data_IF_146394514032
#
_entry.id   IF_146394514032
#
_cell.length_a   1.000
_cell.length_b   1.000
_cell.length_c   1.000
_cell.angle_alpha   90.00
_cell.angle_beta   90.00
_cell.angle_gamma   90.00
#
_symmetry.space_group_name_H-M   'P 1'
#
loop_
_entity.id
_entity.type
_entity.pdbx_description
1 polymer ?
#
# COMPACT_ATOMS: atom_id res chain seq x y z
N UNK A 1 -12.25 -1.23 -28.41
CA UNK A 1 -11.62 0.00 -28.78
C UNK A 1 -10.44 0.57 -27.64
N UNK A 2 -9.33 0.42 -27.70
CA UNK A 2 -8.56 0.58 -26.50
C UNK A 2 -8.87 1.91 -25.74
N UNK A 3 -8.91 2.19 -24.60
CA UNK A 3 -9.11 3.69 -24.09
C UNK A 3 -7.95 3.94 -24.28
N UNK A 4 -8.28 6.13 -23.89
CA UNK A 4 -6.67 6.87 -24.45
C UNK A 4 -5.61 6.67 -23.05
N UNK A 5 -4.63 6.76 -23.55
CA UNK A 5 -3.30 6.74 -22.89
C UNK A 5 -3.25 7.64 -21.73
N UNK A 6 -3.88 8.41 -21.72
CA UNK A 6 -4.11 9.80 -20.51
C UNK A 6 -5.11 9.18 -19.39
N UNK A 7 -6.66 8.25 -19.89
CA UNK A 7 -7.45 7.68 -18.85
C UNK A 7 -6.74 6.59 -18.48
N UNK A 8 -5.40 5.72 -19.17
CA UNK A 8 -5.50 4.58 -18.93
C UNK A 8 -4.29 4.83 -17.41
N UNK A 9 -3.73 5.76 -17.72
CA UNK A 9 -2.83 6.43 -16.65
C UNK A 9 -3.32 6.88 -15.52
N UNK A 10 -4.69 7.53 -15.70
CA UNK A 10 -5.28 7.85 -14.22
C UNK A 10 -6.13 7.11 -13.56
N UNK A 11 -6.57 5.76 -14.34
CA UNK A 11 -6.78 4.37 -13.86
C UNK A 11 -5.93 3.61 -13.00
N UNK A 12 -4.84 3.81 -13.06
CA UNK A 12 -3.84 2.98 -12.87
C UNK A 12 -2.41 3.68 -12.76
N UNK A 13 -2.33 4.67 -11.60
CA UNK A 13 -1.65 5.49 -11.13
C UNK A 13 -0.20 4.88 -10.27
N UNK A 14 0.61 5.47 -10.29
CA UNK A 14 1.50 5.28 -9.76
C UNK A 14 2.21 5.54 -8.79
N UNK A 15 1.22 6.01 -7.61
CA UNK A 15 1.54 6.95 -6.53
C UNK A 15 2.65 6.35 -5.91
N UNK A 16 3.27 6.93 -5.09
CA UNK A 16 4.62 6.10 -3.99
C UNK A 16 5.53 5.90 -4.51
N UNK A 17 5.91 6.07 -6.37
CA UNK A 17 6.79 4.97 -6.76
C UNK A 17 8.10 5.08 -6.10
N UNK A 18 8.60 6.19 -5.52
CA UNK A 18 10.24 5.59 -5.00
C UNK A 18 10.29 4.95 -4.01
N UNK A 19 9.30 4.52 -3.01
CA UNK A 19 9.06 3.99 -2.20
C UNK A 19 8.30 2.28 -2.72
N UNK A 20 7.55 2.10 -3.42
CA UNK A 20 6.72 1.17 -4.70
C UNK A 20 8.18 1.02 -4.59
N UNK A 21 8.60 1.38 -5.43
CA UNK A 21 10.22 0.77 -6.27
C UNK A 21 11.59 0.11 -5.31
N UNK A 22 11.76 1.12 -4.41
CA UNK A 22 13.08 0.55 -3.81
C UNK A 22 12.29 -0.18 -2.78
N UNK A 23 11.41 -0.56 -2.26
CA UNK A 23 10.76 -1.54 -1.07
C UNK A 23 10.56 -3.11 -1.86
N UNK A 24 9.78 -3.18 -3.62
CA UNK A 24 10.03 -4.22 -4.41
C UNK A 24 11.18 -4.79 -4.51
N UNK A 25 12.17 -3.68 -4.66
CA UNK A 25 13.54 -4.26 -5.34
C UNK A 25 14.45 -5.09 -3.89
N UNK A 26 14.67 -4.34 -2.56
CA UNK A 26 14.40 -4.80 -1.61
C UNK A 26 14.29 -6.00 -1.11
N UNK A 27 12.80 -6.71 -1.51
CA UNK A 27 12.38 -8.15 -1.62
C UNK A 27 12.37 -8.73 -2.65
N UNK A 28 12.77 -8.54 -3.83
CA UNK A 28 12.75 -9.25 -4.98
C UNK A 28 11.56 -9.20 -5.91
N UNK A 29 10.75 -8.50 -5.38
CA UNK A 29 9.34 -8.27 -5.93
C UNK A 29 9.40 -7.89 -7.23
N UNK A 30 8.00 -8.31 -7.96
CA UNK A 30 7.76 -7.01 -8.61
C UNK A 30 7.23 -5.82 -8.60
N UNK A 31 7.28 -4.51 -8.49
CA UNK A 31 6.94 -3.71 -8.37
C UNK A 31 5.35 -3.47 -8.79
N UNK A 32 4.99 -4.17 -9.95
CA UNK A 32 3.58 -3.78 -10.09
C UNK A 32 1.90 -4.78 -9.20
N UNK A 33 3.01 -5.79 -8.53
CA UNK A 33 2.16 -6.56 -7.54
C UNK A 33 2.05 -5.88 -6.01
N UNK A 34 3.03 -4.67 -6.20
CA UNK A 34 2.95 -3.95 -4.91
C UNK A 34 1.77 -2.71 -5.26
N UNK A 35 1.99 -1.97 -6.76
CA UNK A 35 1.08 -1.07 -7.14
C UNK A 35 -0.61 -1.75 -7.52
N UNK A 36 -0.55 -3.05 -7.75
CA UNK A 36 -2.02 -3.85 -7.88
C UNK A 36 -2.41 -3.75 -6.25
N UNK A 37 -2.07 -4.74 -5.48
CA UNK A 37 -2.34 -4.60 -4.34
C UNK A 37 -3.30 -3.13 -3.36
N UNK A 38 -1.85 -2.46 -3.55
CA UNK A 38 -2.61 -0.87 -3.04
C UNK A 38 -3.78 -0.24 -3.99
N UNK A 39 -3.54 -0.33 -4.64
CA UNK A 39 -4.78 0.13 -5.57
C UNK A 39 -6.28 -0.73 -5.79
N UNK A 40 -6.09 -2.56 -5.46
CA UNK A 40 -7.35 -2.84 -4.89
C UNK A 40 -7.59 -2.61 -4.07
N UNK A 41 -6.70 -2.29 -2.36
CA UNK A 41 -6.99 -2.40 -1.26
C UNK A 41 -7.69 -1.17 -0.94
N UNK A 42 -7.50 0.40 -1.72
CA UNK A 42 -7.26 1.77 -1.19
C UNK A 42 -7.50 2.51 -2.07
N UNK A 43 -7.53 1.71 -3.55
CA UNK A 43 -7.21 3.51 -4.33
C UNK A 43 -5.97 3.91 -4.34
N UNK A 44 -4.91 3.58 -3.29
CA UNK A 44 -3.91 4.19 -2.63
C UNK A 44 -4.29 5.87 -2.07
N UNK A 45 -5.34 6.15 -1.59
CA UNK A 45 -6.19 6.61 -0.04
C UNK A 45 -5.27 5.81 0.95
N UNK A 46 -4.85 6.90 1.60
CA UNK A 46 -3.67 6.62 2.58
C UNK A 46 -4.91 6.92 4.26
N UNK A 47 -5.59 7.43 4.04
CA UNK A 47 -6.68 7.32 5.21
C UNK A 47 -7.45 6.15 4.78
N UNK A 48 -7.41 5.72 4.42
CA UNK A 48 -8.94 4.39 3.80
C UNK A 48 -8.99 3.73 5.19
N UNK A 49 -10.26 3.25 5.48
CA UNK A 49 -10.43 2.52 6.43
C UNK A 49 -11.66 1.90 6.73
N UNK A 50 -12.01 0.53 6.20
CA UNK A 50 -12.76 -0.25 6.09
C UNK A 50 -13.52 -0.73 7.24
N UNK A 51 -15.16 -1.17 6.92
CA UNK A 51 -16.04 -1.27 8.35
C UNK A 51 -15.09 -2.41 9.23
N UNK A 52 -14.31 -3.14 8.46
CA UNK A 52 -14.07 -4.25 9.37
C UNK A 52 -12.67 -3.97 10.49
N UNK A 53 -12.87 -2.47 10.38
CA UNK A 53 -11.05 -1.81 10.70
C UNK A 53 -10.03 -2.22 10.01
N UNK A 54 -10.02 -2.56 8.70
CA UNK A 54 -8.72 -2.46 7.83
C UNK A 54 -8.34 -1.06 7.50
N UNK A 55 -7.12 -0.86 7.70
CA UNK A 55 -6.53 0.55 7.47
C UNK A 55 -5.59 0.74 6.49
N UNK A 56 -4.97 2.01 6.08
CA UNK A 56 -4.06 2.23 5.14
C UNK A 56 -4.10 1.70 3.81
N UNK A 57 -2.73 2.20 3.29
CA UNK A 57 -2.89 1.37 1.54
C UNK A 57 -2.87 0.04 1.37
N UNK A 58 -3.00 -0.67 2.01
CA UNK A 58 -2.86 -2.38 2.36
C UNK A 58 -3.82 -2.76 3.12
N UNK A 59 -4.63 -1.77 3.17
CA UNK A 59 -5.86 -2.49 4.29
C UNK A 59 -5.59 -3.61 5.55
N UNK A 60 -4.60 -3.29 6.21
CA UNK A 60 -4.27 -4.12 7.39
C UNK A 60 -4.76 -3.87 8.84
N UNK A 61 -5.90 -4.60 9.45
CA UNK A 61 -6.06 -4.42 10.72
C UNK A 61 -4.77 -4.54 12.08
N UNK A 62 -5.39 -3.67 13.14
CA UNK A 62 -4.74 -3.25 13.89
C UNK A 62 -3.73 -4.56 14.16
N UNK A 63 -4.59 -5.62 14.71
CA UNK A 63 -3.68 -6.39 15.54
C UNK A 63 -2.43 -7.41 14.26
N UNK A 64 -3.00 -7.06 13.17
CA UNK A 64 -1.93 -7.76 12.13
C UNK A 64 -0.94 -6.69 11.75
N UNK A 65 -1.29 -5.62 11.76
CA UNK A 65 -0.26 -4.67 12.20
C UNK A 65 1.26 -4.48 13.34
N UNK A 66 0.23 -4.63 14.31
CA UNK A 66 1.37 -4.97 15.28
C UNK A 66 2.26 -6.39 15.60
N UNK A 67 1.30 -7.25 14.87
CA UNK A 67 2.43 -8.72 14.49
C UNK A 67 3.33 -8.65 13.61
N UNK A 68 3.03 -7.82 12.24
CA UNK A 68 4.05 -7.68 11.02
C UNK A 68 5.43 -6.85 12.01
N UNK A 69 4.77 -5.26 12.63
CA UNK A 69 5.65 -4.42 13.16
C UNK A 69 6.63 -5.35 13.85
N UNK A 70 6.06 -5.99 14.60
CA UNK A 70 6.98 -7.25 15.65
C UNK A 70 8.37 -7.89 14.93
N UNK A 71 7.26 -8.56 13.64
CA UNK A 71 7.98 -9.90 13.02
C UNK A 71 9.51 -8.87 12.06
N UNK A 72 9.35 -7.51 11.33
CA UNK A 72 9.95 -7.36 10.81
C UNK A 72 11.02 -6.29 11.75
N UNK A 73 10.88 -6.00 13.03
CA UNK A 73 11.38 -5.24 13.99
C UNK A 73 11.45 -3.49 13.77
N UNK A 74 9.94 -3.46 13.68
CA UNK A 74 10.17 -1.71 13.53
C UNK A 74 10.28 -0.98 14.92
N UNK A 75 10.77 -0.26 14.66
CA UNK A 75 10.92 0.55 16.17
C UNK A 75 9.62 1.28 16.53
N UNK A 76 9.54 1.11 17.87
CA UNK A 76 8.91 2.08 18.56
C UNK A 76 7.10 2.05 17.73
N UNK A 77 6.63 0.99 17.45
CA UNK A 77 5.22 1.24 16.43
C UNK A 77 4.53 1.67 17.16
N UNK A 78 3.92 2.47 16.20
CA UNK A 78 2.40 3.30 16.93
C UNK A 78 1.28 2.82 16.20
N UNK A 79 -0.02 2.48 16.58
CA UNK A 79 -1.21 2.54 15.13
C UNK A 79 -0.99 3.28 14.22
N UNK A 80 -0.48 4.42 14.59
CA UNK A 80 -0.81 5.91 13.44
C UNK A 80 0.67 5.85 12.55
N UNK A 81 1.28 4.51 12.62
CA UNK A 81 2.17 4.42 11.27
C UNK A 81 1.72 3.60 10.64
N UNK A 82 0.32 2.95 10.44
CA UNK A 82 -0.25 2.39 9.24
C UNK A 82 -0.43 3.54 8.22
N UNK A 83 -0.95 4.53 8.92
CA UNK A 83 -0.84 5.60 7.63
C UNK A 83 0.14 5.87 6.85
N UNK A 84 1.54 5.79 7.35
CA UNK A 84 2.32 6.36 6.26
C UNK A 84 2.75 5.71 5.19
N UNK A 85 2.74 6.09 4.20
CA UNK A 85 2.98 5.21 3.25
C UNK A 85 4.58 5.06 2.64
#
# INVERSE_FOLDING_TARGET
FASPLFIQRMAYPTYFSDLVEAEAAARGLDPLLIYSLIRQESFFERGARSFAAAQGLTQVIPSTAEWIANAIGWPNFQPDDIYKP
#
